data_IF_272525104188
#
_entry.id   IF_272525104188
#
_cell.length_a   1.000
_cell.length_b   1.000
_cell.length_c   1.000
_cell.angle_alpha   90.00
_cell.angle_beta   90.00
_cell.angle_gamma   90.00
#
_symmetry.space_group_name_H-M   'P 1'
#
loop_
_entity.id
_entity.type
_entity.pdbx_description
1 polymer ?
#
# COMPACT_ATOMS: atom_id res chain seq x y z
N UNK A 1 -15.96 63.12 -23.68
CA UNK A 1 -16.73 63.68 -22.75
C UNK A 1 -15.80 62.80 -21.85
N UNK A 2 -15.15 63.31 -20.77
CA UNK A 2 -15.29 62.98 -19.44
C UNK A 2 -16.18 63.22 -18.55
N UNK A 3 -16.34 62.58 -17.43
CA UNK A 3 -16.85 63.81 -16.17
C UNK A 3 -15.60 63.57 -15.20
N UNK A 4 -14.71 64.15 -14.89
CA UNK A 4 -14.03 65.03 -13.97
C UNK A 4 -15.27 65.07 -12.41
N UNK A 5 -15.10 65.28 -10.96
CA UNK A 5 -14.06 65.52 -10.65
C UNK A 5 -15.36 65.34 -8.77
N UNK A 6 -14.53 64.95 -7.47
CA UNK A 6 -14.42 66.13 -6.53
C UNK A 6 -14.15 65.33 -5.29
N UNK A 7 -13.14 65.62 -4.57
CA UNK A 7 -12.44 65.88 -3.59
C UNK A 7 -12.94 66.11 -2.02
N UNK A 8 -12.84 65.69 -0.56
CA UNK A 8 -12.11 66.62 0.47
C UNK A 8 -12.40 65.31 1.21
N UNK A 9 -10.91 65.43 2.11
CA UNK A 9 -10.28 65.81 3.69
C UNK A 9 -10.94 65.53 4.69
N UNK A 10 -10.59 65.34 5.99
CA UNK A 10 -9.48 65.14 6.37
C UNK A 10 -9.42 65.71 7.73
N UNK A 11 -8.69 64.66 8.87
CA UNK A 11 -8.27 64.80 10.22
C UNK A 11 -8.29 63.89 11.16
N UNK A 12 -7.07 63.57 11.80
CA UNK A 12 -6.10 63.58 12.00
C UNK A 12 -6.02 63.61 13.84
N UNK A 13 -4.96 62.92 14.48
CA UNK A 13 -4.73 63.00 16.10
C UNK A 13 -3.94 62.22 16.40
N UNK A 14 -2.44 62.82 16.59
CA UNK A 14 -1.16 62.04 16.99
C UNK A 14 -1.11 62.12 18.46
N UNK A 15 -0.36 61.16 19.36
CA UNK A 15 1.13 61.65 20.65
C UNK A 15 1.89 60.18 20.28
N UNK A 16 2.64 60.13 19.95
CA UNK A 16 4.36 60.24 20.72
C UNK A 16 4.30 60.07 22.22
N UNK A 17 5.29 58.68 22.60
CA UNK A 17 6.49 58.82 22.66
C UNK A 17 7.67 58.13 23.04
N UNK A 18 8.43 58.21 22.85
CA UNK A 18 10.10 57.25 23.41
C UNK A 18 11.15 57.94 24.50
N UNK A 19 11.79 57.25 24.90
CA UNK A 19 12.34 56.16 25.56
C UNK A 19 13.29 56.19 26.92
N UNK A 20 13.61 55.17 27.27
CA UNK A 20 14.37 54.98 28.65
C UNK A 20 14.47 53.10 28.83
N UNK A 21 16.03 52.98 29.49
CA UNK A 21 16.76 51.83 29.80
C UNK A 21 16.80 51.51 31.25
N UNK A 22 16.62 50.15 31.30
CA UNK A 22 17.45 49.73 32.87
C UNK A 22 17.44 48.06 32.32
N UNK A 23 18.98 47.94 33.56
CA UNK A 23 19.37 46.08 33.18
C UNK A 23 18.49 45.27 34.52
N UNK A 24 18.70 44.15 34.24
CA UNK A 24 19.52 43.08 35.30
C UNK A 24 18.21 42.41 35.67
N UNK A 25 18.86 40.73 35.42
CA UNK A 25 18.23 39.17 36.27
C UNK A 25 17.08 38.64 36.35
N UNK A 26 18.17 37.26 35.50
CA UNK A 26 16.79 36.26 36.03
C UNK A 26 17.25 35.03 35.10
N UNK A 27 17.47 34.08 35.83
CA UNK A 27 18.28 33.07 35.61
C UNK A 27 17.65 32.00 34.51
N UNK A 28 18.14 30.86 33.87
CA UNK A 28 17.65 29.41 33.08
C UNK A 28 17.29 28.99 32.27
N UNK A 29 18.92 28.38 31.59
CA UNK A 29 19.43 27.42 30.59
C UNK A 29 19.59 26.53 30.88
N UNK A 30 19.04 25.41 30.29
CA UNK A 30 20.06 24.06 30.37
C UNK A 30 19.77 23.68 29.25
N UNK A 31 20.94 23.10 28.76
CA UNK A 31 21.47 22.44 27.59
C UNK A 31 22.61 21.18 27.80
N UNK A 32 21.77 19.95 28.03
CA UNK A 32 22.63 18.62 27.98
C UNK A 32 23.40 18.40 26.50
N UNK A 33 24.48 18.13 26.95
CA UNK A 33 25.95 17.92 25.64
C UNK A 33 26.06 16.63 25.96
N UNK A 34 26.50 15.44 25.30
CA UNK A 34 26.74 13.92 25.00
C UNK A 34 28.10 14.42 24.45
N UNK A 35 28.94 13.72 25.21
CA UNK A 35 30.32 12.82 24.84
C UNK A 35 30.00 11.74 25.37
N UNK A 36 31.45 11.06 23.98
CA UNK A 36 31.84 10.02 24.17
C UNK A 36 33.34 9.60 25.16
N UNK A 37 33.88 8.49 25.15
CA UNK A 37 35.16 8.17 25.00
C UNK A 37 35.63 6.74 25.25
N UNK A 38 36.20 6.00 24.86
CA UNK A 38 36.66 4.82 25.01
C UNK A 38 37.96 4.94 26.15
N UNK A 39 38.43 3.99 26.82
CA UNK A 39 39.24 3.87 27.48
C UNK A 39 40.12 2.09 28.37
N UNK A 40 41.17 1.91 28.01
CA UNK A 40 41.77 0.26 27.91
C UNK A 40 41.90 -0.04 29.15
N UNK A 41 42.21 -0.94 29.46
CA UNK A 41 43.55 -1.90 30.15
C UNK A 41 44.02 -1.79 31.85
N UNK A 42 44.12 -2.75 32.51
CA UNK A 42 45.12 -3.36 33.67
C UNK A 42 44.42 -3.64 34.93
N UNK A 43 44.88 -4.60 35.83
CA UNK A 43 45.89 -5.61 35.92
C UNK A 43 45.27 -6.66 36.98
N UNK A 44 46.32 -8.33 36.68
CA UNK A 44 46.32 -8.64 37.54
C UNK A 44 45.65 -8.90 39.13
N UNK A 45 45.63 -10.12 39.32
CA UNK A 45 46.23 -10.91 40.77
C UNK A 45 45.85 -12.37 40.81
N UNK A 46 46.82 -13.51 40.60
CA UNK A 46 47.20 -14.66 40.42
C UNK A 46 47.39 -15.30 41.96
N UNK A 47 46.51 -16.49 42.65
CA UNK A 47 46.85 -17.12 43.25
C UNK A 47 46.27 -18.70 43.41
N UNK A 48 46.69 -19.91 42.90
CA UNK A 48 47.61 -20.70 43.10
C UNK A 48 47.19 -21.76 44.79
N UNK A 49 46.45 -22.59 44.52
CA UNK A 49 46.90 -24.13 45.13
C UNK A 49 45.59 -24.01 46.24
N UNK A 50 45.40 -25.22 46.80
CA UNK A 50 45.82 -26.23 47.64
C UNK A 50 43.66 -27.50 47.29
N UNK A 51 44.07 -28.71 46.83
CA UNK A 51 43.58 -29.43 47.07
C UNK A 51 44.12 -30.64 48.68
N UNK A 52 43.39 -30.73 49.60
CA UNK A 52 42.80 -32.44 49.63
C UNK A 52 41.75 -32.83 50.59
N UNK A 53 41.59 -34.15 50.66
CA UNK A 53 41.09 -34.41 51.51
C UNK A 53 39.05 -35.29 51.34
N UNK A 54 39.39 -36.57 50.95
CA UNK A 54 38.36 -37.88 51.35
C UNK A 54 37.62 -37.70 51.92
N UNK A 55 36.28 -37.70 52.53
CA UNK A 55 35.56 -39.08 53.34
C UNK A 55 33.99 -39.23 53.06
N UNK A 56 34.22 -40.72 52.85
CA UNK A 56 32.44 -41.22 52.91
C UNK A 56 31.78 -41.40 54.09
N UNK A 57 30.13 -41.02 54.08
CA UNK A 57 29.24 -41.50 55.50
C UNK A 57 27.77 -41.29 55.03
N UNK A 58 26.90 -42.20 54.83
CA UNK A 58 25.67 -41.59 54.64
C UNK A 58 25.22 -42.32 56.05
N UNK A 59 24.26 -41.70 56.06
CA UNK A 59 23.30 -42.46 57.39
C UNK A 59 21.49 -41.27 56.74
N UNK A 60 20.58 -42.02 57.01
CA UNK A 60 19.63 -41.56 57.44
C UNK A 60 19.45 -41.20 58.43
N UNK A 61 18.32 -40.60 58.93
CA UNK A 61 17.65 -41.10 60.27
C UNK A 61 16.73 -39.35 60.79
N UNK A 62 15.26 -38.94 59.82
CA UNK A 62 14.15 -38.35 60.35
C UNK A 62 14.51 -37.09 60.91
N UNK A 63 13.18 -36.48 61.09
CA UNK A 63 12.45 -35.84 62.04
C UNK A 63 12.74 -34.16 62.21
N UNK A 64 12.03 -32.75 62.04
CA UNK A 64 11.22 -32.39 62.94
C UNK A 64 11.57 -30.80 62.48
N UNK A 65 10.73 -29.76 62.27
CA UNK A 65 10.24 -28.97 62.70
C UNK A 65 10.14 -27.82 61.64
N UNK A 66 9.14 -27.02 61.67
CA UNK A 66 8.65 -25.92 61.11
C UNK A 66 9.52 -24.62 60.87
N UNK A 67 9.11 -23.06 60.15
CA UNK A 67 9.12 -22.03 60.29
C UNK A 67 10.49 -21.46 58.88
N UNK A 68 10.65 -20.54 58.19
CA UNK A 68 10.03 -18.97 58.36
C UNK A 68 9.78 -19.06 56.58
N UNK A 69 8.45 -18.23 56.11
CA UNK A 69 8.24 -18.23 54.85
C UNK A 69 8.99 -16.52 55.11
N UNK A 70 9.46 -15.98 54.10
CA UNK A 70 9.80 -14.75 53.73
C UNK A 70 9.39 -15.12 52.29
N UNK A 71 9.12 -14.26 51.74
CA UNK A 71 8.72 -13.84 50.47
C UNK A 71 9.41 -12.52 50.03
N UNK A 72 10.82 -12.64 48.82
CA UNK A 72 11.11 -11.48 49.00
C UNK A 72 10.51 -10.81 47.46
N UNK A 73 9.85 -9.48 47.66
CA UNK A 73 9.36 -8.96 46.29
C UNK A 73 10.39 -8.39 45.55
N UNK A 74 10.32 -8.80 44.11
CA UNK A 74 11.26 -7.81 43.13
C UNK A 74 10.93 -8.90 41.93
N UNK A 75 10.09 -9.84 41.14
CA UNK A 75 10.46 -10.08 39.91
C UNK A 75 8.91 -9.74 38.72
N UNK A 76 8.63 -8.54 38.79
CA UNK A 76 7.24 -8.45 37.70
C UNK A 76 7.97 -7.98 36.60
N UNK A 77 9.34 -7.92 35.77
CA UNK A 77 10.02 -7.95 34.85
C UNK A 77 10.26 -9.28 34.10
N UNK A 78 10.29 -10.55 34.80
CA UNK A 78 10.98 -11.55 34.21
C UNK A 78 9.57 -12.53 33.65
N UNK A 79 8.32 -12.13 33.95
CA UNK A 79 7.09 -13.17 33.58
C UNK A 79 6.90 -13.02 32.04
N UNK A 80 6.80 -12.48 31.18
CA UNK A 80 6.83 -12.13 30.19
C UNK A 80 8.39 -12.63 29.14
N UNK A 81 8.69 -12.55 29.41
CA UNK A 81 10.37 -13.00 29.10
C UNK A 81 10.43 -14.59 29.13
N UNK A 82 10.18 -15.02 30.64
CA UNK A 82 9.62 -16.79 30.37
C UNK A 82 8.69 -17.15 30.08
N UNK A 83 7.55 -16.43 29.49
CA UNK A 83 6.78 -17.26 28.99
C UNK A 83 7.39 -17.12 27.71
N UNK A 84 7.77 -16.09 27.21
CA UNK A 84 8.05 -15.80 25.47
C UNK A 84 9.42 -17.51 25.67
N UNK A 85 10.06 -17.81 26.53
CA UNK A 85 11.15 -18.60 26.06
C UNK A 85 10.92 -20.18 26.13
N UNK A 86 9.65 -20.18 27.02
CA UNK A 86 9.09 -21.63 27.10
C UNK A 86 8.26 -21.71 25.48
N UNK A 87 7.77 -20.72 25.25
CA UNK A 87 7.34 -20.66 24.05
C UNK A 87 8.24 -20.78 22.69
N UNK A 88 9.42 -20.53 22.60
CA UNK A 88 10.71 -20.42 22.02
C UNK A 88 11.43 -21.57 22.26
N UNK A 89 11.35 -22.84 22.94
CA UNK A 89 11.29 -23.44 23.53
C UNK A 89 10.87 -24.80 22.80
N UNK A 90 9.49 -24.59 23.30
CA UNK A 90 8.48 -25.41 22.64
C UNK A 90 8.29 -25.45 21.10
N UNK A 91 8.47 -24.15 20.74
CA UNK A 91 8.40 -24.38 18.99
C UNK A 91 9.52 -24.71 18.56
N UNK A 92 10.96 -24.62 19.10
CA UNK A 92 12.34 -25.45 18.56
C UNK A 92 12.14 -26.67 18.50
N UNK A 93 11.23 -27.37 19.59
CA UNK A 93 10.65 -28.61 19.94
C UNK A 93 9.90 -29.53 18.69
N UNK A 94 8.89 -28.41 18.37
CA UNK A 94 8.34 -28.71 17.37
C UNK A 94 8.45 -28.26 15.66
N UNK A 95 9.46 -27.52 15.60
CA UNK A 95 9.91 -27.29 14.80
C UNK A 95 10.20 -28.48 13.60
N UNK A 96 10.98 -29.79 13.53
CA UNK A 96 11.30 -30.71 12.96
C UNK A 96 9.50 -31.17 12.26
N UNK A 97 8.50 -31.03 13.26
CA UNK A 97 7.42 -31.49 12.88
C UNK A 97 6.45 -31.17 11.97
N UNK A 98 6.69 -29.45 12.38
CA UNK A 98 6.34 -28.58 11.77
C UNK A 98 6.92 -28.54 10.06
N UNK A 99 8.07 -28.76 10.49
CA UNK A 99 8.80 -28.54 9.46
C UNK A 99 8.76 -29.54 7.77
N UNK A 100 8.38 -30.78 8.74
CA UNK A 100 7.58 -32.47 7.56
C UNK A 100 6.45 -31.77 7.44
N UNK A 101 5.41 -31.15 8.23
CA UNK A 101 4.25 -31.08 7.52
C UNK A 101 4.05 -30.06 6.93
N UNK A 102 4.89 -28.78 6.97
CA UNK A 102 5.28 -27.85 5.96
C UNK A 102 5.91 -28.13 4.03
N UNK A 103 6.22 -29.31 4.37
CA UNK A 103 7.10 -29.95 2.99
C UNK A 103 6.32 -30.73 2.46
N UNK A 104 5.10 -31.32 3.45
CA UNK A 104 4.11 -32.30 2.41
C UNK A 104 3.19 -30.91 2.04
N UNK A 105 2.84 -30.05 2.64
CA UNK A 105 2.00 -29.29 2.25
C UNK A 105 2.66 -28.31 1.29
N UNK A 106 3.85 -28.31 1.23
CA UNK A 106 4.30 -27.24 -0.11
C UNK A 106 4.51 -28.47 -1.44
N UNK A 107 4.62 -29.77 -1.09
CA UNK A 107 4.65 -30.90 -2.27
C UNK A 107 3.28 -30.96 -2.68
N UNK A 108 2.36 -30.97 -1.92
CA UNK A 108 0.62 -31.30 -2.33
C UNK A 108 -0.07 -29.70 -2.89
N UNK A 109 1.18 -28.95 -2.71
CA UNK A 109 0.14 -27.37 -3.59
C UNK A 109 1.53 -26.46 -4.61
N UNK A 110 2.27 -27.67 -4.68
CA UNK A 110 3.50 -27.14 -5.30
C UNK A 110 3.34 -26.45 -7.27
N UNK A 111 1.99 -26.95 -7.77
CA UNK A 111 1.77 -26.70 -8.79
C UNK A 111 1.13 -25.51 -8.56
N UNK A 112 0.59 -25.37 -7.67
CA UNK A 112 -0.17 -23.86 -7.38
C UNK A 112 0.32 -22.87 -7.13
N UNK A 113 1.51 -23.37 -5.72
CA UNK A 113 2.08 -22.41 -6.04
C UNK A 113 3.50 -21.73 -7.01
N UNK A 114 4.04 -22.41 -7.24
CA UNK A 114 4.60 -22.07 -8.55
C UNK A 114 3.84 -21.06 -9.87
N UNK A 115 2.56 -21.49 -10.08
CA UNK A 115 2.13 -21.01 -10.72
C UNK A 115 1.83 -19.53 -10.66
N UNK A 116 1.09 -19.59 -9.10
CA UNK A 116 1.18 -17.80 -8.38
C UNK A 116 2.52 -17.61 -8.05
N UNK A 117 3.75 -17.43 -7.92
CA UNK A 117 4.67 -17.25 -8.05
C UNK A 117 5.05 -16.40 -9.56
N UNK A 118 4.70 -17.54 -10.67
CA UNK A 118 4.88 -17.05 -12.31
C UNK A 118 3.64 -15.75 -12.74
N UNK A 119 2.35 -16.10 -12.28
CA UNK A 119 1.39 -15.06 -12.06
C UNK A 119 1.90 -13.28 -11.34
N UNK A 120 2.54 -13.33 -10.37
CA UNK A 120 3.02 -12.34 -9.62
C UNK A 120 4.15 -11.65 -10.00
N UNK A 121 5.26 -12.81 -10.84
CA UNK A 121 6.12 -12.12 -11.80
C UNK A 121 5.84 -11.42 -12.67
N UNK A 122 4.76 -12.45 -13.46
CA UNK A 122 4.10 -11.58 -15.16
C UNK A 122 3.31 -10.05 -14.79
N UNK A 123 2.86 -10.00 -13.02
CA UNK A 123 2.06 -9.31 -12.88
C UNK A 123 3.02 -8.00 -12.35
N UNK A 124 4.12 -8.17 -11.82
CA UNK A 124 5.28 -7.08 -11.18
C UNK A 124 5.98 -6.48 -12.46
N UNK A 125 6.54 -7.47 -13.48
CA UNK A 125 7.22 -7.42 -14.78
C UNK A 125 6.14 -6.09 -15.43
N UNK A 126 4.96 -6.29 -15.77
CA UNK A 126 4.09 -5.85 -16.61
C UNK A 126 3.82 -4.46 -16.05
N UNK A 127 3.39 -4.32 -14.74
CA UNK A 127 3.49 -3.31 -14.09
C UNK A 127 4.37 -2.07 -14.00
N UNK A 128 5.55 -3.35 -13.52
CA UNK A 128 6.42 -1.82 -13.55
C UNK A 128 6.75 -1.56 -15.52
N UNK A 129 6.52 -2.24 -16.27
CA UNK A 129 6.66 -1.60 -17.66
C UNK A 129 5.70 -0.90 -18.03
N UNK A 130 4.94 -0.73 -17.81
CA UNK A 130 3.44 -0.04 -18.25
C UNK A 130 4.10 1.24 -17.40
N UNK A 131 4.59 1.35 -15.83
CA UNK A 131 4.57 2.41 -15.48
C UNK A 131 5.83 3.06 -15.87
N UNK A 132 6.62 2.32 -16.04
CA UNK A 132 8.10 3.20 -17.19
C UNK A 132 7.78 3.68 -18.37
N UNK A 133 7.11 3.22 -19.15
CA UNK A 133 6.43 3.58 -20.32
C UNK A 133 5.43 4.77 -20.48
N UNK A 134 4.88 4.92 -19.25
CA UNK A 134 3.57 5.85 -19.00
C UNK A 134 4.60 6.96 -18.29
N UNK A 135 5.85 6.97 -18.23
CA UNK A 135 6.75 8.15 -17.70
C UNK A 135 7.50 8.34 -18.73
N UNK A 136 8.25 7.67 -19.62
CA UNK A 136 8.96 7.71 -21.23
C UNK A 136 8.20 8.55 -21.86
N UNK A 137 6.55 8.86 -21.54
CA UNK A 137 5.97 9.98 -22.61
C UNK A 137 6.12 9.80 -24.07
N UNK A 138 6.61 10.44 -24.42
CA UNK A 138 6.46 10.72 -26.46
C UNK A 138 8.42 9.53 -26.80
N UNK A 139 8.48 9.49 -25.92
CA UNK A 139 9.69 8.40 -25.92
C UNK A 139 9.98 6.87 -25.41
N UNK A 140 8.49 6.79 -25.60
CA UNK A 140 7.86 5.60 -24.98
C UNK A 140 7.85 5.00 -26.45
N UNK A 141 8.27 3.30 -25.77
CA UNK A 141 8.90 2.04 -27.33
C UNK A 141 7.01 1.54 -27.39
N UNK A 142 6.77 2.39 -28.73
CA UNK A 142 5.47 1.46 -29.43
C UNK A 142 6.07 -0.22 -29.43
N UNK A 143 7.01 -0.48 -29.98
CA UNK A 143 7.56 -1.92 -30.02
C UNK A 143 7.38 -2.77 -28.75
N UNK A 144 8.33 -2.50 -27.60
CA UNK A 144 7.67 -2.91 -26.02
C UNK A 144 6.57 -3.09 -25.71
N UNK A 145 5.60 -1.74 -25.68
CA UNK A 145 4.28 -1.79 -26.04
C UNK A 145 3.19 -2.79 -26.57
N UNK A 146 3.74 -3.18 -27.68
CA UNK A 146 3.26 -4.03 -28.74
C UNK A 146 3.26 -5.31 -28.09
N UNK A 147 4.36 -5.65 -27.91
CA UNK A 147 5.06 -7.13 -27.17
C UNK A 147 4.23 -7.16 -26.12
N UNK A 148 4.21 -6.05 -24.91
CA UNK A 148 3.83 -6.07 -23.15
C UNK A 148 2.34 -6.38 -23.58
N UNK A 149 1.40 -5.80 -24.43
CA UNK A 149 -0.07 -6.00 -24.95
C UNK A 149 -0.26 -7.59 -25.07
N UNK A 150 0.56 -8.47 -26.81
CA UNK A 150 0.50 -9.36 -26.98
C UNK A 150 0.87 -10.46 -25.96
N UNK A 151 1.95 -9.98 -24.82
CA UNK A 151 2.45 -10.88 -23.78
C UNK A 151 1.19 -11.35 -22.78
N UNK A 152 0.63 -9.60 -22.63
CA UNK A 152 -0.36 -10.22 -21.26
C UNK A 152 -1.54 -10.93 -21.50
N UNK A 153 -1.85 -10.21 -22.91
CA UNK A 153 -3.25 -11.28 -24.06
C UNK A 153 -3.25 -12.78 -23.72
N UNK A 154 -1.64 -13.25 -24.39
CA UNK A 154 -1.30 -14.73 -24.67
C UNK A 154 -1.55 -15.40 -23.55
N UNK A 155 -0.68 -14.55 -22.11
CA UNK A 155 -0.54 -14.69 -20.70
C UNK A 155 -2.61 -15.42 -20.15
N UNK A 156 -3.26 -14.02 -20.67
CA UNK A 156 -4.76 -14.36 -20.19
C UNK A 156 -5.33 -15.41 -21.14
N UNK A 157 -4.84 -15.71 -22.24
CA UNK A 157 -5.90 -17.04 -23.01
C UNK A 157 -5.08 -18.07 -22.44
N UNK A 158 -4.11 -18.30 -22.26
CA UNK A 158 -3.34 -19.23 -21.80
C UNK A 158 -3.88 -20.11 -19.96
N UNK A 159 -4.07 -18.63 -19.65
CA UNK A 159 -4.68 -18.99 -18.02
C UNK A 159 -6.45 -19.68 -18.58
N UNK A 160 -7.26 -18.64 -19.64
CA UNK A 160 -8.21 -19.36 -19.77
C UNK A 160 -8.09 -21.01 -20.25
N UNK A 161 -7.57 -21.21 -20.91
CA UNK A 161 -7.50 -22.35 -21.68
C UNK A 161 -7.33 -23.22 -20.71
N UNK A 162 -6.03 -23.11 -19.54
CA UNK A 162 -5.69 -23.80 -18.76
C UNK A 162 -6.78 -24.66 -17.71
N UNK A 163 -7.57 -23.26 -17.48
CA UNK A 163 -8.53 -23.35 -16.43
C UNK A 163 -9.76 -23.71 -17.13
N UNK A 164 -9.78 -23.89 -18.74
CA UNK A 164 -11.26 -23.94 -19.08
C UNK A 164 -12.07 -24.99 -18.37
N UNK A 165 -11.57 -26.12 -18.29
CA UNK A 165 -12.01 -27.49 -17.70
C UNK A 165 -13.07 -27.31 -16.06
N UNK A 166 -11.96 -26.21 -15.44
CA UNK A 166 -12.38 -25.82 -14.25
C UNK A 166 -13.98 -24.40 -14.40
N UNK A 167 -14.20 -24.29 -15.15
CA UNK A 167 -15.21 -23.40 -15.47
C UNK A 167 -14.87 -21.84 -15.16
N UNK A 168 -13.53 -21.37 -14.98
CA UNK A 168 -13.30 -20.13 -14.27
C UNK A 168 -13.90 -19.03 -14.71
N UNK A 169 -14.37 -18.82 -16.27
CA UNK A 169 -15.09 -17.86 -16.85
C UNK A 169 -16.62 -18.13 -16.66
N UNK A 170 -16.89 -18.37 -15.98
CA UNK A 170 -18.63 -18.57 -14.93
C UNK A 170 -18.09 -17.15 -14.17
N UNK A 171 -17.36 -17.90 -12.91
CA UNK A 171 -16.78 -16.79 -11.76
C UNK A 171 -16.54 -15.69 -12.49
N UNK A 172 -16.34 -15.37 -13.77
CA UNK A 172 -15.95 -13.94 -14.23
C UNK A 172 -17.40 -13.14 -14.69
N UNK A 173 -18.30 -13.80 -15.08
CA UNK A 173 -19.69 -13.51 -15.52
C UNK A 173 -20.28 -13.60 -14.43
N UNK A 174 -20.52 -13.76 -13.12
CA UNK A 174 -20.81 -13.51 -11.83
C UNK A 174 -21.84 -14.56 -11.83
N UNK A 175 -21.23 -15.65 -12.67
CA UNK A 175 -22.38 -16.98 -12.33
C UNK A 175 -21.52 -18.13 -11.70
N UNK A 176 -21.89 -19.06 -11.09
CA UNK A 176 -21.50 -19.98 -10.15
C UNK A 176 -21.06 -21.09 -11.13
N UNK A 177 -19.42 -21.70 -11.14
CA UNK A 177 -18.98 -22.46 -11.78
C UNK A 177 -20.16 -23.77 -11.48
N UNK A 178 -19.60 -25.14 -12.38
CA UNK A 178 -20.90 -26.38 -11.96
C UNK A 178 -19.98 -27.47 -11.35
N UNK A 179 -18.76 -27.05 -10.42
CA UNK A 179 -17.69 -27.64 -9.96
C UNK A 179 -18.51 -27.75 -8.30
N UNK A 180 -18.30 -29.04 -7.98
CA UNK A 180 -18.41 -29.06 -6.51
C UNK A 180 -17.34 -28.60 -5.26
N UNK A 181 -17.31 -27.47 -4.75
CA UNK A 181 -16.81 -26.26 -4.35
C UNK A 181 -17.07 -27.19 -2.29
N UNK A 182 -16.56 -28.07 -2.58
CA UNK A 182 -16.07 -28.89 -0.90
C UNK A 182 -14.87 -28.28 -0.26
N UNK A 183 -13.63 -27.95 -0.79
CA UNK A 183 -12.34 -27.76 -0.62
C UNK A 183 -12.02 -25.99 -0.66
N UNK A 184 -11.92 -25.77 0.98
CA UNK A 184 -11.48 -24.07 1.32
C UNK A 184 -10.40 -23.80 -0.09
N UNK A 185 -9.66 -24.49 -0.21
CA UNK A 185 -8.25 -24.43 -1.11
C UNK A 185 -8.42 -24.02 -2.38
N UNK A 186 -9.32 -24.61 -3.02
CA UNK A 186 -10.13 -24.91 -4.32
C UNK A 186 -10.38 -23.22 -4.72
N UNK A 187 -11.59 -22.48 -3.40
CA UNK A 187 -12.31 -21.60 -3.70
C UNK A 187 -10.89 -20.33 -3.50
N UNK A 188 -9.72 -20.34 -2.49
CA UNK A 188 -8.79 -19.47 -2.53
C UNK A 188 -8.18 -19.52 -4.02
N UNK A 189 -8.04 -20.81 -4.76
CA UNK A 189 -7.15 -21.18 -6.12
C UNK A 189 -8.19 -20.17 -7.00
N UNK A 190 -9.26 -20.66 -7.01
CA UNK A 190 -10.49 -20.25 -7.89
C UNK A 190 -10.29 -18.40 -8.22
N UNK A 191 -10.80 -18.07 -6.74
CA UNK A 191 -10.62 -16.32 -6.46
C UNK A 191 -9.27 -15.73 -6.86
N UNK A 192 -8.66 -16.89 -6.44
CA UNK A 192 -6.67 -15.87 -6.84
C UNK A 192 -6.59 -15.74 -8.50
N UNK A 193 -6.47 -17.17 -9.04
CA UNK A 193 -6.35 -16.90 -10.69
C UNK A 193 -7.05 -16.25 -10.80
N UNK A 194 -8.51 -15.78 -10.91
CA UNK A 194 -9.79 -14.78 -11.43
C UNK A 194 -9.42 -13.26 -11.35
N UNK A 195 -7.99 -13.22 -9.69
CA UNK A 195 -7.70 -12.30 -9.81
C UNK A 195 -6.96 -12.03 -10.89
N UNK A 196 -5.77 -12.14 -10.59
CA UNK A 196 -4.67 -12.15 -11.93
C UNK A 196 -5.37 -12.17 -13.05
N UNK A 197 -6.13 -13.09 -13.56
CA UNK A 197 -6.99 -12.92 -15.18
C UNK A 197 -7.08 -11.35 -15.39
N UNK A 198 -8.51 -10.83 -14.04
CA UNK A 198 -8.60 -9.26 -14.26
C UNK A 198 -7.47 -8.31 -14.34
N UNK A 199 -6.62 -8.36 -13.69
CA UNK A 199 -5.29 -7.62 -13.35
C UNK A 199 -4.78 -7.69 -14.69
N UNK A 200 -4.68 -8.79 -15.72
CA UNK A 200 -4.16 -9.04 -16.71
C UNK A 200 -4.75 -8.09 -17.58
N UNK A 201 -6.23 -8.12 -17.67
CA UNK A 201 -6.99 -7.95 -18.96
C UNK A 201 -6.83 -6.29 -18.69
N UNK A 202 -7.08 -5.55 -17.38
CA UNK A 202 -6.88 -3.91 -17.49
C UNK A 202 -5.54 -3.48 -17.74
N UNK A 203 -4.70 -4.31 -17.30
CA UNK A 203 -3.31 -4.06 -17.65
C UNK A 203 -3.11 -4.18 -19.51
N UNK A 204 -3.79 -4.94 -19.74
CA UNK A 204 -3.85 -4.82 -21.10
C UNK A 204 -4.87 -3.96 -22.28
N UNK A 205 -5.99 -3.29 -21.25
CA UNK A 205 -6.51 -2.32 -21.49
C UNK A 205 -5.57 -0.93 -21.22
N UNK A 206 -4.64 -0.69 -20.23
CA UNK A 206 -3.78 0.13 -20.00
C UNK A 206 -2.74 0.33 -21.02
N UNK A 207 -2.29 -1.16 -21.49
CA UNK A 207 -1.22 -1.16 -22.39
C UNK A 207 -2.19 -0.49 -24.02
N UNK A 208 -3.50 -0.70 -23.96
CA UNK A 208 -3.85 -0.27 -25.63
C UNK A 208 -3.96 0.89 -25.46
N UNK A 209 -4.18 1.21 -24.39
CA UNK A 209 -4.00 3.37 -24.33
C UNK A 209 -2.89 4.04 -24.46
N UNK A 210 -1.73 2.80 -23.93
CA UNK A 210 -0.53 3.73 -24.33
C UNK A 210 -0.29 3.77 -25.97
N UNK A 211 -0.89 2.36 -26.77
CA UNK A 211 -0.38 2.36 -28.26
C UNK A 211 -1.37 3.54 -28.72
N UNK A 212 -2.71 4.05 -28.23
CA UNK A 212 -3.02 5.02 -28.69
C UNK A 212 -2.27 6.65 -29.25
N UNK A 213 -2.45 7.15 -30.50
CA UNK A 213 -1.83 8.25 -31.00
C UNK A 213 -2.13 9.16 -29.85
N UNK A 214 -1.60 10.50 -29.96
CA UNK A 214 -1.37 11.89 -29.55
C UNK A 214 -2.74 12.29 -29.65
N UNK A 215 -2.91 12.30 -30.76
CA UNK A 215 -4.24 12.60 -31.94
C UNK A 215 -5.77 12.51 -31.25
N UNK A 216 -5.82 11.19 -30.96
CA UNK A 216 -6.84 10.67 -30.59
C UNK A 216 -7.00 10.91 -29.38
N UNK A 217 -5.80 10.75 -28.22
CA UNK A 217 -6.13 10.66 -26.74
C UNK A 217 -4.61 11.46 -26.10
N UNK A 218 -4.52 12.83 -25.93
CA UNK A 218 -4.14 13.39 -25.59
C UNK A 218 -3.33 12.79 -24.05
N UNK A 219 -1.65 13.19 -23.60
CA UNK A 219 -1.34 12.41 -22.63
C UNK A 219 -1.71 12.88 -21.46
N UNK A 220 -2.25 13.93 -20.83
CA UNK A 220 -2.77 14.71 -20.01
C UNK A 220 -4.10 13.92 -19.47
N UNK A 221 -5.41 13.15 -21.02
CA UNK A 221 -6.07 12.42 -20.87
C UNK A 221 -5.55 10.70 -20.74
N UNK A 222 -4.62 10.24 -21.11
CA UNK A 222 -4.09 9.30 -20.90
C UNK A 222 -4.25 8.90 -19.56
N UNK A 223 -3.70 9.43 -18.68
CA UNK A 223 -3.58 9.48 -17.18
C UNK A 223 -5.07 9.15 -16.51
N UNK A 224 -6.25 10.39 -16.75
CA UNK A 224 -7.87 10.21 -16.34
C UNK A 224 -8.26 8.97 -16.48
N UNK A 225 -7.96 8.66 -18.20
CA UNK A 225 -8.47 7.16 -18.33
C UNK A 225 -7.73 5.46 -17.74
N UNK A 226 -6.35 6.06 -17.31
CA UNK A 226 -5.98 4.67 -16.28
C UNK A 226 -6.39 4.71 -15.14
N UNK A 227 -6.54 5.96 -14.77
CA UNK A 227 -7.43 6.30 -12.90
C UNK A 227 -8.82 5.74 -13.11
N UNK A 228 -9.42 5.99 -14.13
CA UNK A 228 -10.90 5.19 -14.27
C UNK A 228 -10.95 3.99 -14.44
N UNK A 229 -9.92 3.23 -15.28
CA UNK A 229 -9.69 1.76 -15.71
C UNK A 229 -9.66 1.10 -14.30
N UNK A 230 -8.74 1.67 -13.64
CA UNK A 230 -8.00 0.99 -12.09
C UNK A 230 -9.14 0.90 -10.97
N UNK A 231 -9.88 2.06 -10.77
CA UNK A 231 -10.86 1.90 -10.15
C UNK A 231 -12.00 0.65 -10.69
N UNK A 232 -12.42 0.85 -11.72
CA UNK A 232 -13.49 -0.11 -12.13
C UNK A 232 -13.10 -1.35 -12.24
N UNK A 233 -11.72 -1.67 -12.29
CA UNK A 233 -10.90 -2.81 -11.86
C UNK A 233 -10.70 -3.30 -11.01
N UNK A 234 -10.73 -2.58 -10.08
CA UNK A 234 -11.16 -2.55 -8.45
C UNK A 234 -12.23 -2.91 -8.16
N UNK A 235 -13.52 -2.46 -8.51
CA UNK A 235 -14.85 -2.42 -8.68
C UNK A 235 -15.23 -3.96 -8.89
N UNK A 236 -14.83 -4.07 -10.25
CA UNK A 236 -15.03 -5.32 -10.35
C UNK A 236 -14.44 -6.61 -9.91
N UNK A 237 -13.48 -6.66 -9.30
CA UNK A 237 -12.89 -7.51 -8.88
C UNK A 237 -13.70 -7.62 -7.20
N UNK A 238 -14.31 -6.84 -6.70
CA UNK A 238 -15.20 -6.64 -5.84
C UNK A 238 -15.94 -7.83 -5.73
N UNK A 239 -16.55 -7.70 -6.96
CA UNK A 239 -18.11 -8.60 -7.25
C UNK A 239 -17.72 -10.59 -7.63
N UNK A 240 -16.91 -10.40 -8.39
CA UNK A 240 -16.09 -11.51 -8.93
C UNK A 240 -16.07 -12.34 -8.25
N UNK A 241 -15.51 -12.40 -6.55
CA UNK A 241 -15.94 -13.66 -5.41
C UNK A 241 -16.87 -13.97 -4.51
N UNK A 242 -17.63 -12.88 -4.94
CA UNK A 242 -18.63 -13.13 -4.30
C UNK A 242 -19.91 -14.14 -4.56
N UNK A 243 -19.85 -14.41 -6.10
CA UNK A 243 -21.06 -15.81 -5.98
C UNK A 243 -20.30 -17.14 -5.50
N UNK A 244 -19.07 -16.81 -5.80
CA UNK A 244 -18.44 -18.58 -5.14
C UNK A 244 -17.92 -18.13 -3.36
N UNK A 245 -17.92 -17.41 -2.95
CA UNK A 245 -17.65 -17.34 -1.36
C UNK A 245 -19.24 -18.26 -1.37
N UNK A 246 -19.85 -17.29 -1.65
CA UNK A 246 -21.53 -17.53 -0.98
C UNK A 246 -22.07 -18.73 -1.36
N UNK A 247 -21.57 -19.20 -2.67
CA UNK A 247 -21.99 -20.74 -2.90
C UNK A 247 -21.19 -21.71 -1.60
N UNK A 248 -19.88 -21.37 -1.21
CA UNK A 248 -18.89 -22.21 -0.57
C UNK A 248 -19.66 -21.97 0.90
N UNK A 249 -19.87 -20.60 1.22
CA UNK A 249 -20.97 -20.85 2.46
C UNK A 249 -22.17 -21.45 2.81
N UNK A 250 -22.62 -21.53 1.88
CA UNK A 250 -24.12 -21.99 2.03
C UNK A 250 -23.86 -23.79 2.03
N UNK A 251 -22.98 -24.27 1.28
CA UNK A 251 -22.96 -25.60 0.65
C UNK A 251 -22.48 -26.59 2.42
N UNK A 252 -21.55 -25.60 2.85
CA UNK A 252 -21.49 -26.10 4.28
C UNK A 252 -22.50 -26.38 5.14
N UNK A 253 -23.81 -26.00 4.76
CA UNK A 253 -25.05 -26.26 5.35
C UNK A 253 -25.60 -27.23 4.68
N UNK A 254 -25.25 -28.20 4.25
CA UNK A 254 -25.65 -29.58 3.06
C UNK A 254 -25.23 -30.75 4.45
N UNK A 255 -24.26 -30.36 5.39
CA UNK A 255 -24.67 -31.21 6.52
C UNK A 255 -26.31 -32.00 6.94
N UNK A 256 -26.62 -33.15 6.89
CA UNK A 256 -27.88 -33.72 6.60
C UNK A 256 -28.89 -33.18 8.34
N UNK A 257 -28.48 -31.73 8.98
CA UNK A 257 -28.58 -31.26 9.97
C UNK A 257 -29.37 -30.66 9.72
N UNK A 258 -30.37 -30.07 10.18
CA UNK A 258 -31.57 -28.74 10.20
C UNK A 258 -30.78 -27.74 10.66
N UNK A 259 -29.64 -27.74 11.51
CA UNK A 259 -28.59 -26.84 12.10
C UNK A 259 -27.64 -26.52 11.12
N UNK A 260 -27.08 -27.17 10.06
CA UNK A 260 -26.17 -26.95 9.48
C UNK A 260 -26.64 -26.29 8.04
N UNK A 261 -27.71 -26.85 7.92
CA UNK A 261 -28.42 -25.35 6.88
C UNK A 261 -29.04 -24.31 7.50
N UNK A 262 -28.98 -23.94 8.62
CA UNK A 262 -29.50 -22.55 9.12
C UNK A 262 -28.16 -21.65 9.20
N UNK A 263 -27.13 -22.72 9.89
CA UNK A 263 -26.03 -21.93 10.12
C UNK A 263 -25.23 -21.66 8.90
N UNK A 264 -25.52 -22.43 7.78
CA UNK A 264 -24.77 -21.97 6.17
C UNK A 264 -25.70 -20.71 5.54
N UNK A 265 -27.20 -20.86 5.73
CA UNK A 265 -27.88 -19.20 5.19
C UNK A 265 -27.09 -18.51 5.90
N UNK A 266 -27.23 -18.23 7.55
CA UNK A 266 -26.81 -17.06 8.22
C UNK A 266 -25.40 -16.65 8.40
N UNK A 267 -24.83 -17.66 7.69
CA UNK A 267 -23.08 -17.22 7.07
C UNK A 267 -23.30 -16.35 5.80
N UNK A 268 -23.73 -16.88 4.94
CA UNK A 268 -24.05 -16.96 3.62
C UNK A 268 -24.74 -15.21 3.74
N UNK A 269 -25.94 -14.99 4.12
CA UNK A 269 -26.51 -13.26 4.48
C UNK A 269 -25.51 -12.78 5.33
N UNK A 270 -24.51 -12.62 6.19
CA UNK A 270 -23.72 -12.22 7.27
C UNK A 270 -22.62 -11.65 5.87
N UNK A 271 -22.24 -12.90 5.18
CA UNK A 271 -21.41 -12.15 4.10
C UNK A 271 -21.95 -11.23 2.98
N UNK A 272 -23.07 -11.48 2.85
CA UNK A 272 -23.35 -10.42 2.01
C UNK A 272 -23.62 -8.95 2.27
N UNK A 273 -24.31 -9.21 3.68
CA UNK A 273 -24.47 -7.44 4.20
C UNK A 273 -23.18 -6.76 4.61
N UNK A 274 -21.96 -7.67 4.99
CA UNK A 274 -20.65 -7.22 5.03
C UNK A 274 -20.05 -6.77 3.66
N UNK A 275 -20.40 -7.68 2.29
CA UNK A 275 -20.36 -6.99 1.20
C UNK A 275 -20.29 -5.83 0.97
N UNK A 276 -22.15 -5.42 0.79
CA UNK A 276 -22.49 -4.82 0.93
C UNK A 276 -22.16 -3.41 1.53
N UNK A 277 -22.14 -3.53 2.51
CA UNK A 277 -21.10 -2.22 3.18
C UNK A 277 -19.83 -2.05 2.70
N UNK A 278 -18.96 -2.76 2.53
CA UNK A 278 -18.45 -2.35 1.63
C UNK A 278 -17.55 -2.32 0.22
N UNK A 279 -19.07 -2.27 -0.29
CA UNK A 279 -19.76 -1.28 -1.61
C UNK A 279 -20.04 -0.39 -1.35
N UNK A 280 -20.86 0.09 -0.37
CA UNK A 280 -21.42 1.44 0.31
C UNK A 280 -19.73 2.33 0.52
N UNK A 281 -18.99 1.52 1.03
CA UNK A 281 -17.79 2.54 1.82
C UNK A 281 -16.76 2.60 0.46
N UNK A 282 -16.95 1.76 -0.56
CA UNK A 282 -15.44 2.33 -1.77
C UNK A 282 -16.51 2.84 -2.80
N UNK A 283 -18.37 3.28 -2.69
CA UNK A 283 -18.65 3.48 -3.19
C UNK A 283 -18.43 5.70 -3.92
N UNK A 284 -17.69 6.13 -2.52
CA UNK A 284 -17.42 7.33 -2.52
C UNK A 284 -16.43 7.42 -2.99
N UNK A 285 -15.56 6.92 -2.97
CA UNK A 285 -14.19 6.52 -3.86
C UNK A 285 -14.38 6.61 -5.72
N UNK A 286 -15.42 6.05 -5.63
CA UNK A 286 -15.52 5.66 -6.86
C UNK A 286 -16.38 6.87 -7.81
N UNK A 287 -17.38 7.60 -7.26
CA UNK A 287 -18.15 8.62 -7.59
C UNK A 287 -16.95 9.65 -7.34
N UNK A 288 -16.24 9.64 -6.51
CA UNK A 288 -15.13 11.28 -6.84
C UNK A 288 -14.03 10.95 -7.74
N UNK A 289 -13.54 9.71 -8.05
CA UNK A 289 -13.10 9.24 -9.57
C UNK A 289 -13.56 9.71 -11.06
N UNK A 290 -14.88 9.47 -10.85
CA UNK A 290 -15.76 9.81 -11.66
C UNK A 290 -15.84 11.56 -11.94
N UNK A 291 -16.05 11.95 -10.66
CA UNK A 291 -16.28 13.17 -10.79
C UNK A 291 -14.96 13.79 -11.07
N UNK A 292 -14.26 13.70 -11.10
CA UNK A 292 -12.97 13.75 -11.76
C UNK A 292 -12.29 14.35 -12.89
N UNK A 293 -12.68 12.94 -13.56
CA UNK A 293 -12.88 12.45 -14.31
C UNK A 293 -13.94 12.81 -15.54
N UNK A 294 -14.49 13.32 -15.50
CA UNK A 294 -15.54 14.80 -16.05
C UNK A 294 -14.96 16.17 -15.58
N UNK A 295 -14.92 16.28 -14.39
CA UNK A 295 -14.47 18.06 -14.44
C UNK A 295 -13.05 18.16 -14.53
N UNK A 296 -11.90 17.07 -14.80
CA UNK A 296 -10.87 17.35 -15.67
C UNK A 296 -10.06 18.87 -14.92
N UNK A 297 -9.84 18.95 -13.55
CA UNK A 297 -9.30 19.98 -12.98
C UNK A 297 -8.47 20.67 -13.66
N UNK A 298 -7.75 21.53 -13.70
CA UNK A 298 -6.67 22.27 -13.68
C UNK A 298 -6.23 22.26 -12.51
N UNK A 299 -4.48 22.78 -12.81
CA UNK A 299 -3.93 23.02 -10.81
C UNK A 299 -3.46 24.54 -10.87
N UNK A 300 -3.64 25.32 -12.33
CA UNK A 300 -3.54 26.45 -12.04
C UNK A 300 -4.07 27.07 -13.51
N UNK A 301 -3.34 28.71 -13.47
CA UNK A 301 -3.95 29.54 -14.35
C UNK A 301 -3.05 29.24 -16.02
N UNK A 302 -3.28 29.58 -17.06
CA UNK A 302 -2.15 29.59 -18.13
C UNK A 302 -1.74 30.96 -17.91
N UNK A 303 0.22 30.70 -17.71
CA UNK A 303 1.28 31.68 -17.63
C UNK A 303 1.04 33.11 -18.86
N UNK A 304 1.53 34.28 -18.43
CA UNK A 304 1.83 34.85 -19.22
C UNK A 304 2.84 34.87 -19.61
N UNK A 305 3.38 35.48 -20.98
CA UNK A 305 4.71 35.98 -21.62
C UNK A 305 5.78 36.36 -20.02
N UNK A 306 5.20 37.14 -19.47
CA UNK A 306 5.98 37.93 -18.61
C UNK A 306 6.48 36.87 -17.62
N UNK A 307 5.66 35.79 -16.94
CA UNK A 307 6.03 34.91 -15.70
C UNK A 307 6.96 34.03 -16.59
N UNK A 308 6.86 33.47 -17.95
CA UNK A 308 7.79 32.37 -18.74
C UNK A 308 9.15 32.81 -18.47
N UNK A 309 9.40 34.64 -19.21
CA UNK A 309 10.67 35.10 -19.26
C UNK A 309 11.66 34.78 -17.65
N UNK A 310 10.52 35.43 -16.80
CA UNK A 310 11.11 34.97 -15.36
C UNK A 310 12.04 34.29 -14.63
N UNK A 311 11.90 32.82 -15.84
CA UNK A 311 12.41 31.69 -15.77
C UNK A 311 13.06 31.07 -16.50
N UNK A 312 13.74 32.29 -17.52
CA UNK A 312 14.36 31.59 -19.09
C UNK A 312 13.77 31.26 -19.88
N UNK A 313 12.26 30.82 -19.78
CA UNK A 313 11.83 30.23 -20.63
C UNK A 313 11.75 28.73 -20.61
N UNK A 314 12.33 28.20 -19.11
CA UNK A 314 13.07 27.15 -19.20
C UNK A 314 11.97 26.37 -18.08
N UNK A 315 11.16 25.24 -18.70
CA UNK A 315 10.54 24.61 -17.01
C UNK A 315 11.51 23.78 -16.47
N UNK A 316 11.65 24.00 -14.92
CA UNK A 316 13.26 23.41 -14.13
C UNK A 316 12.32 21.87 -13.88
N UNK A 317 11.30 21.49 -14.50
CA UNK A 317 11.16 19.87 -14.46
C UNK A 317 11.53 19.15 -15.30
N UNK A 318 11.23 19.47 -16.88
CA UNK A 318 11.75 18.54 -18.06
C UNK A 318 13.22 19.63 -18.85
N UNK A 319 13.52 20.35 -17.74
CA UNK A 319 14.95 21.29 -18.57
C UNK A 319 14.93 21.56 -20.07
N UNK A 320 13.49 22.11 -20.61
CA UNK A 320 13.29 22.34 -21.93
C UNK A 320 12.24 23.89 -21.91
N UNK A 321 12.29 24.34 -23.01
CA UNK A 321 11.22 25.22 -23.34
C UNK A 321 9.87 25.13 -22.91
N UNK A 322 8.87 26.13 -22.18
CA UNK A 322 7.95 25.77 -21.96
C UNK A 322 6.70 25.06 -22.91
N UNK A 323 6.32 23.91 -22.77
CA UNK A 323 4.79 23.25 -23.62
C UNK A 323 3.35 23.66 -22.34
N UNK A 324 3.23 24.86 -23.54
CA UNK A 324 1.17 24.93 -22.36
C UNK A 324 1.69 25.50 -21.11
N UNK A 325 2.64 26.41 -20.86
CA UNK A 325 3.34 27.09 -19.21
C UNK A 325 1.63 27.00 -18.47
N UNK A 326 2.13 26.61 -17.45
CA UNK A 326 0.67 26.66 -16.01
C UNK A 326 1.73 27.48 -14.91
N UNK A 327 0.93 28.37 -14.60
CA UNK A 327 1.38 29.43 -13.33
C UNK A 327 0.27 28.87 -12.09
N UNK A 328 0.85 28.10 -11.19
CA UNK A 328 0.50 27.73 -10.18
C UNK A 328 0.31 28.59 -8.91
N UNK A 329 -0.52 28.45 -7.98
CA UNK A 329 -1.31 29.95 -6.64
C UNK A 329 -0.12 30.30 -6.10
N UNK A 330 1.24 29.51 -5.89
CA UNK A 330 2.78 29.55 -5.13
C UNK A 330 3.40 30.65 -6.08
N UNK A 331 2.83 30.91 -7.84
CA UNK A 331 3.62 31.36 -8.67
C UNK A 331 4.86 31.11 -9.51
N UNK A 332 5.28 29.75 -9.49
CA UNK A 332 5.83 28.99 -10.08
C UNK A 332 5.24 28.60 -11.14
N UNK A 333 5.71 28.31 -12.34
CA UNK A 333 5.71 28.15 -13.81
C UNK A 333 6.41 26.56 -14.17
N UNK A 334 5.43 25.98 -14.61
CA UNK A 334 6.04 25.01 -15.41
C UNK A 334 5.25 24.58 -16.42
N UNK A 335 5.58 23.38 -17.33
CA UNK A 335 4.35 23.00 -18.41
C UNK A 335 3.39 22.07 -17.54
N UNK A 336 2.50 22.29 -17.98
CA UNK A 336 0.64 21.35 -17.72
C UNK A 336 1.33 19.99 -17.59
N UNK A 337 1.77 19.20 -18.24
CA UNK A 337 1.99 17.97 -18.45
C UNK A 337 2.95 17.86 -17.60
N UNK A 338 3.96 18.61 -17.05
CA UNK A 338 5.36 18.05 -15.98
C UNK A 338 4.71 18.29 -14.86
N UNK A 339 4.03 19.67 -15.05
CA UNK A 339 3.43 20.13 -12.94
C UNK A 339 2.71 18.50 -12.63
N UNK A 340 1.20 18.12 -13.94
CA UNK A 340 0.36 17.30 -13.84
C UNK A 340 1.22 16.09 -13.18
N UNK A 341 2.30 15.01 -13.95
CA UNK A 341 2.43 14.54 -13.52
C UNK A 341 3.06 14.18 -12.25
N UNK A 342 4.24 15.29 -11.64
CA UNK A 342 4.20 15.44 -10.31
C UNK A 342 3.02 15.21 -9.36
N UNK A 343 2.04 15.63 -9.73
CA UNK A 343 1.27 15.58 -8.80
C UNK A 343 0.38 14.72 -9.18
N UNK A 344 0.68 13.48 -10.02
CA UNK A 344 0.46 12.37 -9.90
C UNK A 344 1.03 11.35 -8.31
N UNK A 345 1.76 12.23 -7.66
CA UNK A 345 2.86 11.07 -6.87
C UNK A 345 2.91 12.18 -5.49
N UNK A 346 3.06 13.51 -5.55
CA UNK A 346 3.41 15.20 -4.96
C UNK A 346 1.88 15.36 -4.66
N UNK A 347 2.13 16.48 -3.54
CA UNK A 347 1.16 17.23 -3.37
C UNK A 347 1.60 18.52 -3.47
N UNK A 348 2.53 18.79 -3.46
CA UNK A 348 3.51 19.88 -3.17
C UNK A 348 4.30 20.34 -4.78
N UNK A 349 4.28 22.22 -4.38
CA UNK A 349 5.22 22.53 -5.38
C UNK A 349 6.60 21.77 -5.71
N UNK A 350 7.48 21.22 -6.78
CA UNK A 350 8.62 21.01 -6.69
C UNK A 350 9.64 22.08 -6.69
N UNK A 351 9.55 23.58 -6.63
CA UNK A 351 10.12 24.51 -6.18
C UNK A 351 10.31 24.76 -4.44
N UNK A 352 9.43 25.49 -4.24
CA UNK A 352 9.07 25.90 -2.84
C UNK A 352 8.01 25.02 -1.77
N UNK A 353 7.53 23.91 -2.22
CA UNK A 353 7.12 22.86 -1.55
C UNK A 353 5.70 23.07 -0.83
N UNK A 354 5.16 24.09 -1.37
CA UNK A 354 3.78 24.79 -1.10
C UNK A 354 2.39 23.44 -1.70
N UNK A 355 1.83 22.95 -0.81
CA UNK A 355 0.82 22.59 -1.05
C UNK A 355 -0.35 22.97 -2.06
N UNK A 356 -0.46 22.78 -3.52
CA UNK A 356 -0.83 22.65 -4.36
C UNK A 356 -2.74 21.96 -4.10
N UNK A 357 -2.23 21.12 -4.13
CA UNK A 357 -3.59 19.81 -4.14
C UNK A 357 -4.10 19.39 -2.63
N UNK A 358 -5.30 18.81 -2.07
CA UNK A 358 -5.69 18.14 -0.83
C UNK A 358 -5.35 16.73 -1.44
N UNK A 359 -5.54 16.29 -2.86
CA UNK A 359 -5.87 14.37 -3.30
C UNK A 359 -4.52 14.76 -4.01
N UNK A 360 -3.61 13.68 -3.93
CA UNK A 360 -3.06 12.81 -4.93
C UNK A 360 -3.91 11.92 -5.77
N UNK A 361 -3.84 12.08 -6.77
CA UNK A 361 -5.09 11.33 -7.86
C UNK A 361 -3.93 9.72 -7.85
N UNK A 362 -4.13 8.73 -6.94
CA UNK A 362 -3.88 7.36 -7.72
C UNK A 362 -4.03 6.95 -9.05
N UNK A 363 -2.74 6.24 -9.63
CA UNK A 363 -2.82 5.09 -10.41
C UNK A 363 -2.89 5.67 -11.88
N UNK A 364 -2.63 7.22 -11.84
CA UNK A 364 -2.62 8.32 -12.96
C UNK A 364 -1.40 8.11 -13.33
N UNK A 365 -0.46 7.42 -13.04
CA UNK A 365 0.83 7.00 -13.42
C UNK A 365 0.49 5.94 -14.09
N UNK A 366 -0.32 4.88 -14.70
CA UNK A 366 -0.64 3.48 -15.25
C UNK A 366 -0.45 2.66 -13.97
N UNK A 367 0.09 3.10 -12.99
CA UNK A 367 -0.06 1.57 -11.84
C UNK A 367 -1.07 0.77 -11.19
N UNK A 368 -1.16 -0.46 -11.40
CA UNK A 368 -2.14 -1.05 -11.11
C UNK A 368 -2.22 -2.01 -9.51
N UNK A 369 -3.14 -2.01 -8.55
CA UNK A 369 -2.97 -2.14 -7.34
C UNK A 369 -2.57 -3.78 -7.26
N UNK A 370 -1.29 -3.92 -6.46
CA UNK A 370 -1.00 -4.96 -5.63
C UNK A 370 -2.10 -5.87 -4.59
N UNK A 371 -2.92 -4.90 -4.15
CA UNK A 371 -3.97 -5.72 -3.41
C UNK A 371 -4.57 -6.90 -4.43
N UNK A 372 -4.66 -7.93 -3.51
CA UNK A 372 -5.33 -9.58 -3.89
C UNK A 372 -6.52 -9.36 -3.21
N UNK A 373 -7.86 -9.31 -3.97
CA UNK A 373 -9.04 -9.65 -3.47
C UNK A 373 -9.57 -10.98 -3.08
N UNK A 374 -9.15 -11.34 -1.98
CA UNK A 374 -9.35 -13.04 -1.52
C UNK A 374 -10.37 -13.27 -0.91
N UNK A 375 -11.81 -11.65 -0.81
CA UNK A 375 -12.78 -12.15 -0.10
C UNK A 375 -14.17 -11.51 -1.18
#
# INVERSE_FOLDING_TARGET
MQPECSHLQSTQGSRDDSPSSARLSGEGEVRIQLSSSAGDSRENTTSRGSRPGRSHGHAHGEAGGSEEAAPDPEEQGGSSLSELRYLLQWLHQSLPYLLILCVKLLVQHITGISLGIGLLTTYAYANKSIVNQVFLRERCSKLQCTWLLLYLSGSSLLLYYTFHSQCLYQSLIFLSPTVDFMNFWEVLWIVGVTDFILKFLFMGLKCFILLVPSFIMSFKSKGYWYMLLEELCQYYRMFVPIPVWFRYLIAYGELDTALGRTLGILLGLLYLILKLLSFFGQWRNFRQVLRIFFTRPHYGVPASKRQCSESDDICSICQAEFQKPILLICQHTFCEECISLWFNREKTCPLCRTVISDHVNKWKDGATSMHLQIF
#
